data_IF_020932735903
#
_entry.id   IF_020932735903
#
_cell.length_a   1.000
_cell.length_b   1.000
_cell.length_c   1.000
_cell.angle_alpha   90.00
_cell.angle_beta   90.00
_cell.angle_gamma   90.00
#
_symmetry.space_group_name_H-M   'P 1'
#
loop_
_entity.id
_entity.type
_entity.pdbx_description
1 polymer ?
#
# COMPACT_ATOMS: atom_id res chain seq x y z
N UNK A 1 20.80 -5.77 -2.48
CA UNK A 1 20.21 -6.94 -3.19
C UNK A 1 19.28 -6.20 -3.69
N UNK A 2 18.59 -6.45 -5.25
CA UNK A 2 17.63 -5.95 -4.83
C UNK A 2 16.12 -7.15 -4.82
N UNK A 3 15.12 -6.66 -4.54
CA UNK A 3 14.04 -7.45 -4.01
C UNK A 3 13.22 -8.09 -5.08
N UNK A 4 13.55 -8.85 -5.94
CA UNK A 4 12.38 -9.50 -6.67
C UNK A 4 11.01 -8.94 -6.61
N UNK A 5 10.16 -9.14 -7.52
CA UNK A 5 8.40 -9.38 -7.67
C UNK A 5 8.06 -10.84 -7.45
N UNK A 6 8.76 -11.31 -7.85
CA UNK A 6 8.61 -12.81 -7.64
C UNK A 6 8.78 -13.20 -5.30
N UNK A 7 9.63 -12.76 -5.26
CA UNK A 7 10.21 -12.95 -3.76
C UNK A 7 9.15 -11.98 -3.17
N UNK A 8 8.49 -11.05 -3.54
CA UNK A 8 7.55 -10.16 -2.82
C UNK A 8 6.30 -11.01 -2.49
N UNK A 9 5.76 -11.82 -3.59
CA UNK A 9 4.67 -12.52 -3.62
C UNK A 9 4.85 -13.49 -3.08
N UNK A 10 6.19 -14.43 -2.79
CA UNK A 10 6.35 -15.73 -2.49
C UNK A 10 6.22 -15.59 -0.84
N UNK A 11 6.68 -14.25 -0.36
CA UNK A 11 7.05 -13.85 1.27
C UNK A 11 6.07 -13.42 1.95
N UNK A 12 5.02 -13.27 0.54
CA UNK A 12 3.81 -12.53 1.11
C UNK A 12 2.92 -14.04 1.45
N UNK A 13 2.72 -14.85 0.59
CA UNK A 13 2.47 -16.46 0.48
C UNK A 13 2.66 -17.23 1.72
N UNK A 14 3.77 -17.19 2.09
CA UNK A 14 4.38 -18.07 3.32
C UNK A 14 3.91 -16.97 4.51
N UNK A 15 3.35 -15.37 4.51
CA UNK A 15 3.32 -14.60 5.44
C UNK A 15 1.81 -15.07 5.92
N UNK A 16 0.54 -15.53 4.65
CA UNK A 16 -0.36 -15.89 5.02
C UNK A 16 -0.60 -17.37 5.54
N UNK A 17 0.42 -18.34 4.73
CA UNK A 17 0.44 -19.36 5.51
C UNK A 17 0.82 -19.40 6.94
N UNK A 18 1.60 -18.89 7.71
CA UNK A 18 1.87 -19.07 8.84
C UNK A 18 0.51 -17.85 9.73
N UNK A 19 0.25 -17.33 9.30
CA UNK A 19 -0.48 -16.13 10.10
C UNK A 19 -1.95 -17.36 10.24
N UNK A 20 -2.34 -18.44 9.21
CA UNK A 20 -3.30 -19.53 9.69
C UNK A 20 -2.97 -20.12 11.02
N UNK A 21 -2.04 -20.01 11.45
CA UNK A 21 -1.34 -20.92 12.60
C UNK A 21 -1.63 -20.39 13.83
N UNK A 22 -1.70 -20.83 15.42
CA UNK A 22 -1.92 -20.31 16.53
C UNK A 22 -0.28 -19.42 16.55
N UNK A 23 -0.26 -18.13 17.43
CA UNK A 23 0.93 -17.63 17.68
C UNK A 23 1.76 -19.05 18.99
N UNK A 24 1.46 -19.35 19.81
CA UNK A 24 1.56 -20.42 20.43
C UNK A 24 0.92 -21.52 20.51
N UNK A 25 1.65 -22.71 19.15
CA UNK A 25 0.92 -23.62 19.36
C UNK A 25 0.87 -24.63 20.00
N UNK A 26 -0.39 -25.87 20.23
CA UNK A 26 -0.65 -26.53 20.71
C UNK A 26 -1.64 -27.66 20.17
N UNK A 27 -1.29 -28.93 20.01
CA UNK A 27 -1.97 -30.05 19.40
C UNK A 27 -3.62 -30.00 19.71
N UNK A 28 -3.78 -29.27 20.91
CA UNK A 28 -5.70 -28.89 20.86
C UNK A 28 -6.25 -27.79 20.72
N UNK A 29 -5.30 -26.70 19.89
CA UNK A 29 -5.43 -25.27 19.54
C UNK A 29 -5.64 -25.02 18.05
N UNK A 30 -6.68 -24.74 17.86
CA UNK A 30 -6.98 -23.94 16.59
C UNK A 30 -7.06 -23.13 15.93
N UNK A 31 -6.92 -22.51 14.63
CA UNK A 31 -7.67 -21.34 14.42
C UNK A 31 -9.18 -21.68 13.32
N UNK A 32 -9.97 -20.36 13.52
CA UNK A 32 -11.05 -20.55 12.37
C UNK A 32 -10.48 -19.38 11.31
N UNK A 33 -9.57 -18.54 11.71
CA UNK A 33 -9.23 -17.21 11.10
C UNK A 33 -7.74 -16.85 10.98
N UNK A 34 -7.11 -16.36 9.79
CA UNK A 34 -5.34 -16.11 9.55
C UNK A 34 -5.59 -15.03 10.91
N UNK A 35 -4.75 -14.38 11.31
CA UNK A 35 -3.99 -13.08 12.23
C UNK A 35 -4.00 -12.38 10.73
N UNK A 36 -3.80 -11.03 11.30
CA UNK A 36 -3.82 -10.09 10.49
C UNK A 36 -2.26 -9.78 9.60
N UNK A 37 -2.26 -9.53 8.14
CA UNK A 37 -0.83 -9.58 7.72
C UNK A 37 -0.53 -8.29 7.18
N UNK A 38 -1.14 -7.06 7.20
CA UNK A 38 -1.45 -6.32 6.50
C UNK A 38 0.04 -5.45 6.89
N UNK A 39 0.71 -5.40 8.13
CA UNK A 39 1.52 -4.69 8.38
C UNK A 39 2.91 -5.77 7.34
N UNK A 40 2.87 -6.65 7.41
CA UNK A 40 4.04 -7.68 6.86
C UNK A 40 3.94 -7.17 4.87
N UNK A 41 2.18 -7.27 4.80
CA UNK A 41 2.59 -6.57 3.08
C UNK A 41 3.09 -5.01 3.09
N UNK A 42 2.87 -4.21 3.86
CA UNK A 42 3.34 -2.59 4.07
C UNK A 42 5.14 -2.72 3.78
N UNK A 43 5.68 -3.55 5.20
CA UNK A 43 7.09 -4.14 5.05
C UNK A 43 7.89 -4.32 3.72
N UNK A 44 6.68 -5.45 3.34
CA UNK A 44 7.67 -6.36 2.02
C UNK A 44 7.52 -4.98 0.88
N UNK A 45 6.59 -4.38 0.57
CA UNK A 45 6.72 -3.28 -0.76
C UNK A 45 7.75 -2.14 -0.18
N UNK A 46 7.62 -2.18 0.87
CA UNK A 46 8.64 -0.73 1.47
C UNK A 46 10.12 -1.65 1.30
N UNK A 47 10.42 -3.01 1.62
CA UNK A 47 11.90 -3.39 0.76
C UNK A 47 11.82 -3.31 -0.38
N UNK A 48 10.67 -3.55 -1.16
CA UNK A 48 10.58 -3.79 -2.82
C UNK A 48 11.20 -2.57 -3.32
N UNK A 49 10.54 -1.31 -2.87
CA UNK A 49 10.72 -0.28 -3.26
C UNK A 49 12.01 0.22 -3.22
N UNK A 50 12.40 0.25 -1.99
CA UNK A 50 13.78 0.94 -1.35
C UNK A 50 15.32 0.17 -1.91
N UNK A 51 14.99 -0.83 -2.68
CA UNK A 51 15.76 -1.98 -3.58
C UNK A 51 16.07 -1.07 -4.38
N UNK A 52 14.96 -0.45 -5.39
CA UNK A 52 14.77 0.30 -6.61
C UNK A 52 15.16 1.69 -6.72
N UNK A 53 14.72 2.34 -5.49
CA UNK A 53 14.96 3.65 -5.59
C UNK A 53 15.97 3.83 -5.21
N UNK A 54 16.64 5.40 -5.52
CA UNK A 54 17.82 5.79 -5.29
C UNK A 54 17.67 6.97 -4.21
N UNK A 55 18.56 7.35 -3.83
CA UNK A 55 18.12 8.80 -3.08
C UNK A 55 17.03 9.05 -2.31
N UNK A 56 16.19 8.30 -2.13
CA UNK A 56 14.62 8.48 -1.34
C UNK A 56 14.62 7.60 0.36
N UNK A 57 13.61 8.20 1.24
CA UNK A 57 13.79 7.48 2.55
C UNK A 57 12.34 7.22 2.38
N UNK A 58 11.95 5.93 2.67
CA UNK A 58 10.54 5.64 2.77
C UNK A 58 10.21 5.14 4.90
N UNK A 59 9.19 5.80 5.05
CA UNK A 59 8.56 5.10 6.07
C UNK A 59 7.36 4.64 6.32
N UNK A 60 6.87 3.59 7.10
CA UNK A 60 5.88 2.73 7.36
C UNK A 60 5.18 2.93 8.36
N UNK A 61 4.38 3.29 8.28
CA UNK A 61 3.10 3.51 9.31
C UNK A 61 3.49 4.56 10.34
N UNK A 62 3.57 5.59 9.39
CA UNK A 62 4.57 6.49 10.20
C UNK A 62 3.20 7.79 10.50
N UNK A 63 3.38 8.25 12.02
CA UNK A 63 2.26 9.96 11.59
C UNK A 63 2.60 10.53 10.90
N UNK A 64 1.31 11.59 10.07
CA UNK A 64 1.79 12.55 9.32
C UNK A 64 1.41 13.70 10.55
N UNK A 65 1.55 14.34 10.89
CA UNK A 65 1.39 15.41 11.28
C UNK A 65 1.61 16.49 10.89
N UNK A 66 0.53 17.31 10.53
CA UNK A 66 -0.09 18.73 9.65
C UNK A 66 0.31 20.13 11.11
N UNK A 67 1.47 20.52 10.43
CA UNK A 67 1.06 21.94 10.96
C UNK A 67 -0.20 23.18 11.26
N UNK A 68 -0.98 22.70 10.05
CA UNK A 68 -1.71 23.40 9.87
C UNK A 68 -3.02 22.37 10.94
N UNK A 69 -3.47 22.88 11.96
CA UNK A 69 -4.28 22.48 13.48
C UNK A 69 -5.66 22.49 12.96
N UNK A 70 -5.94 22.65 11.52
CA UNK A 70 -7.58 22.33 10.94
C UNK A 70 -7.49 20.73 10.33
N UNK A 71 -6.45 20.45 9.89
CA UNK A 71 -6.17 19.07 9.59
C UNK A 71 -5.98 18.28 10.22
N UNK A 72 -6.61 17.16 10.74
CA UNK A 72 -6.08 15.68 11.32
C UNK A 72 -5.12 15.03 11.20
N UNK A 73 -4.37 14.73 11.91
CA UNK A 73 -3.26 13.81 11.40
C UNK A 73 -3.60 12.68 11.45
N UNK A 74 -2.73 12.11 10.07
CA UNK A 74 -3.22 10.42 9.24
C UNK A 74 -1.56 9.34 9.31
N UNK A 75 -2.28 8.45 9.09
CA UNK A 75 -0.93 7.63 9.76
C UNK A 75 -1.04 6.56 7.73
N UNK A 76 -0.84 7.44 6.96
CA UNK A 76 -0.36 6.77 5.96
C UNK A 76 0.58 5.47 6.05
N UNK A 77 0.35 4.10 5.01
CA UNK A 77 1.00 2.76 5.03
C UNK A 77 2.54 3.01 4.80
N UNK A 78 2.34 4.20 3.68
CA UNK A 78 4.05 4.37 3.25
C UNK A 78 4.10 5.48 2.71
N UNK A 79 5.15 6.33 3.13
CA UNK A 79 5.50 7.82 2.87
C UNK A 79 6.81 7.67 1.84
N UNK A 80 7.17 8.34 1.14
CA UNK A 80 8.65 8.55 -0.01
C UNK A 80 8.86 9.94 0.16
N UNK A 81 10.02 10.25 0.77
CA UNK A 81 10.38 11.37 0.78
C UNK A 81 12.10 11.85 -0.09
N UNK A 82 12.28 12.13 -0.53
CA UNK A 82 13.53 13.07 -0.95
C UNK A 82 14.46 14.42 -0.63
N UNK A 83 14.76 13.87 0.04
CA UNK A 83 15.05 14.78 1.26
C UNK A 83 14.44 15.67 2.12
N UNK A 84 14.08 16.85 2.66
CA UNK A 84 12.90 17.38 3.73
C UNK A 84 11.51 17.22 2.44
N UNK A 85 11.16 16.69 2.06
CA UNK A 85 10.00 16.41 0.66
C UNK A 85 9.31 15.33 1.16
N UNK A 86 7.78 15.20 0.85
CA UNK A 86 7.10 14.03 1.29
C UNK A 86 6.34 13.97 -0.65
N UNK A 87 7.18 13.18 -1.50
CA UNK A 87 6.78 13.13 -2.94
C UNK A 87 5.51 12.27 -3.08
N UNK A 88 5.41 11.06 -2.32
CA UNK A 88 4.62 10.15 -2.46
C UNK A 88 4.28 9.80 -1.29
N UNK A 89 2.39 9.15 -1.04
CA UNK A 89 2.08 8.71 -0.12
C UNK A 89 1.37 7.37 -0.72
N UNK A 90 1.76 6.33 -0.08
CA UNK A 90 0.95 4.79 -0.26
C UNK A 90 0.10 4.65 0.43
N UNK A 91 -0.86 3.71 0.25
CA UNK A 91 -1.37 2.88 1.26
C UNK A 91 -1.88 1.12 0.25
N UNK A 92 -1.64 0.41 1.38
CA UNK A 92 -1.87 -0.77 0.60
C UNK A 92 -2.54 -1.98 1.31
N UNK A 93 -3.60 -2.71 -0.11
CA UNK A 93 -4.49 -3.27 0.12
C UNK A 93 -4.33 -5.04 -0.31
N UNK A 94 -4.65 -5.80 0.67
CA UNK A 94 -4.43 -7.33 0.26
C UNK A 94 -5.00 -7.52 -0.49
N UNK A 95 -6.03 -6.93 -1.05
CA UNK A 95 -6.86 -7.14 -1.88
C UNK A 95 -8.63 -6.42 -2.02
N UNK A 96 -8.74 -6.89 -2.96
CA UNK A 96 -10.37 -5.65 -3.60
C UNK A 96 -11.61 -5.84 -2.77
N UNK A 97 -11.19 -6.75 -1.96
CA UNK A 97 -12.46 -7.02 -0.97
C UNK A 97 -12.98 -6.25 -0.02
N UNK A 98 -11.95 -5.01 0.53
CA UNK A 98 -12.36 -3.63 1.19
C UNK A 98 -12.78 -3.25 1.33
N UNK A 99 -13.47 -2.83 -0.10
CA UNK A 99 -14.44 -1.88 -0.68
C UNK A 99 -15.00 -1.95 -2.34
N UNK A 100 -15.55 -3.70 -1.96
CA UNK A 100 -16.03 -3.50 -3.34
C UNK A 100 -17.32 -2.67 -4.24
N UNK A 101 -18.36 -1.99 -3.30
CA UNK A 101 -19.10 -1.21 -3.96
C UNK A 101 -18.76 0.60 -3.74
N UNK A 102 -17.63 0.80 -2.89
CA UNK A 102 -17.15 1.85 -2.60
C UNK A 102 -15.83 2.75 -2.82
N UNK A 103 -15.03 2.01 -4.05
CA UNK A 103 -13.88 2.36 -3.73
C UNK A 103 -14.01 3.64 -4.75
N UNK A 104 -14.42 4.26 -5.51
CA UNK A 104 -15.01 5.19 -6.18
C UNK A 104 -15.09 6.34 -4.95
N UNK A 105 -15.77 6.19 -3.82
CA UNK A 105 -15.99 7.33 -2.85
C UNK A 105 -14.61 7.16 -2.10
N UNK A 106 -13.81 6.01 -1.73
CA UNK A 106 -12.42 5.80 -1.35
C UNK A 106 -11.43 7.15 -1.86
N UNK A 107 -11.44 6.48 -3.57
CA UNK A 107 -10.34 7.49 -3.70
C UNK A 107 -11.00 9.11 -4.20
N UNK A 108 -11.82 9.36 -3.95
CA UNK A 108 -12.39 11.12 -3.75
C UNK A 108 -12.32 11.37 -2.59
N UNK A 109 -12.07 10.40 -1.86
CA UNK A 109 -11.74 11.41 -0.33
C UNK A 109 -10.01 11.33 -0.14
N UNK A 110 -9.63 10.54 -0.91
CA UNK A 110 -8.12 10.30 -1.03
C UNK A 110 -7.95 11.54 -1.69
N UNK A 111 -8.06 12.14 -2.74
CA UNK A 111 -8.10 13.33 -3.42
C UNK A 111 -8.61 14.48 -3.00
N UNK A 112 -9.78 14.21 -2.27
CA UNK A 112 -9.99 15.34 -1.19
C UNK A 112 -9.08 15.46 -0.21
N UNK A 113 -8.18 14.50 0.78
CA UNK A 113 -7.27 15.23 1.37
C UNK A 113 -5.97 15.24 0.91
N UNK A 114 -5.41 14.90 0.17
CA UNK A 114 -4.12 15.11 -1.14
C UNK A 114 -4.61 16.51 -1.38
N UNK A 115 -5.30 17.27 -1.93
CA UNK A 115 -5.68 18.36 -2.82
C UNK A 115 -5.29 19.38 -1.42
N UNK A 116 -6.28 18.96 -0.24
CA UNK A 116 -6.15 19.66 1.04
C UNK A 116 -4.30 19.63 2.16
N UNK A 117 -3.57 19.00 1.36
CA UNK A 117 -2.69 19.19 1.72
C UNK A 117 -1.27 19.40 0.61
N UNK A 118 -1.45 19.41 -0.41
CA UNK A 118 -0.47 19.95 -1.13
C UNK A 118 0.12 21.11 -0.72
N UNK A 119 1.22 21.10 -1.24
CA UNK A 119 2.61 22.77 -0.83
C UNK A 119 2.57 22.63 1.15
N UNK A 120 2.28 22.23 1.82
CA UNK A 120 1.71 22.29 3.16
C UNK A 120 2.78 21.77 3.94
N UNK A 121 3.13 22.47 4.90
CA UNK A 121 4.12 21.80 6.07
C UNK A 121 3.77 20.69 6.62
N UNK A 122 4.23 19.79 7.17
CA UNK A 122 4.12 18.73 8.19
C UNK A 122 5.16 18.03 9.06
N UNK A 123 5.08 16.89 10.20
CA UNK A 123 6.37 16.51 11.09
C UNK A 123 6.33 15.44 10.72
N UNK A 124 7.09 14.40 10.54
CA UNK A 124 7.00 13.16 10.73
C UNK A 124 8.10 13.24 12.36
N UNK A 125 7.50 11.77 13.07
CA UNK A 125 7.93 11.43 14.68
C UNK A 125 8.54 10.28 14.09
N UNK A 126 10.24 9.97 13.89
CA UNK A 126 11.07 8.17 14.34
C UNK A 126 10.92 8.51 15.85
N UNK A 127 9.80 7.44 16.32
CA UNK A 127 9.60 7.67 17.42
C UNK A 127 9.49 8.84 18.16
N UNK A 128 8.95 8.81 19.80
CA UNK A 128 8.03 9.81 20.29
C UNK A 128 9.29 11.27 20.33
N UNK A 129 10.59 10.87 20.30
CA UNK A 129 11.19 12.00 20.47
C UNK A 129 11.94 12.89 19.18
N UNK A 130 12.41 12.18 18.15
CA UNK A 130 12.96 12.84 17.02
C UNK A 130 11.91 13.25 15.62
N UNK A 131 11.78 14.76 15.93
CA UNK A 131 10.86 15.11 15.01
C UNK A 131 11.25 15.73 13.84
N UNK A 132 11.05 15.28 12.59
CA UNK A 132 11.31 15.93 11.25
C UNK A 132 10.38 16.70 10.45
N UNK A 133 10.46 17.72 10.21
CA UNK A 133 9.73 19.10 9.65
C UNK A 133 10.46 18.53 8.17
N UNK A 134 8.90 18.65 7.48
CA UNK A 134 8.79 17.73 5.84
C UNK A 134 7.86 19.32 5.33
N UNK A 135 8.27 19.23 3.80
CA UNK A 135 7.07 20.24 2.87
C UNK A 135 6.58 18.80 2.50
N UNK A 136 5.29 19.09 2.30
CA UNK A 136 4.40 17.99 1.10
C UNK A 136 4.57 18.98 -0.28
N UNK A 137 4.99 17.91 -1.34
CA UNK A 137 5.67 18.64 -2.76
C UNK A 137 3.86 19.08 -3.72
N UNK A 138 4.87 20.00 -3.85
CA UNK A 138 3.65 20.75 -4.66
C UNK A 138 2.74 19.67 -6.37
N UNK A 139 3.48 18.54 -6.72
CA UNK A 139 3.05 17.45 -7.37
C UNK A 139 3.26 16.08 -6.51
N UNK A 140 2.76 15.85 -5.88
CA UNK A 140 2.36 14.51 -4.50
C UNK A 140 1.58 13.82 -5.20
N UNK A 141 1.59 12.62 -5.49
CA UNK A 141 1.12 11.20 -5.58
C UNK A 141 0.20 10.56 -4.36
N UNK A 142 -0.86 9.93 -4.37
CA UNK A 142 -1.02 8.81 -4.04
C UNK A 142 -1.35 8.04 -4.79
N UNK A 143 -0.64 6.55 -4.15
CA UNK A 143 -0.96 5.14 -4.32
C UNK A 143 -1.58 4.17 -3.59
N UNK A 144 -2.87 3.53 -4.67
CA UNK A 144 -3.23 2.47 -3.82
C UNK A 144 -2.63 1.06 -4.72
N UNK A 145 -1.87 0.23 -3.46
CA UNK A 145 -1.49 -0.90 -4.20
C UNK A 145 -1.90 -1.76 -3.77
N UNK A 146 -2.93 -2.92 -4.40
CA UNK A 146 -3.29 -3.98 -4.37
C UNK A 146 -2.28 -5.21 -4.40
N UNK A 147 -2.73 -5.89 -3.54
CA UNK A 147 -1.60 -7.36 -3.98
C UNK A 147 -2.14 -8.35 -4.92
N UNK A 148 -3.69 -8.48 -4.43
CA UNK A 148 -4.75 -9.01 -5.11
C UNK A 148 -5.65 -8.71 -5.81
N UNK A 149 -6.22 -8.81 -7.06
CA UNK A 149 -7.47 -8.25 -8.25
C UNK A 149 -8.73 -9.26 -7.17
N UNK A 150 -8.71 -10.14 -6.91
CA UNK A 150 -9.38 -11.22 -6.00
C UNK A 150 -10.37 -10.51 -5.28
N UNK A 151 -11.41 -11.15 -5.02
CA UNK A 151 -12.59 -9.99 -3.84
C UNK A 151 -12.81 -8.92 -4.10
N UNK A 152 -12.41 -8.34 -5.67
CA UNK A 152 -13.01 -7.61 -6.28
C UNK A 152 -14.06 -7.13 -7.11
N UNK A 153 -14.82 -6.03 -7.67
CA UNK A 153 -15.83 -5.90 -8.39
C UNK A 153 -15.48 -6.66 -9.49
N UNK A 154 -16.50 -7.39 -10.46
CA UNK A 154 -16.71 -8.41 -11.63
C UNK A 154 -15.93 -6.70 -12.91
N UNK A 155 -16.07 -5.46 -12.31
CA UNK A 155 -15.78 -4.69 -13.60
C UNK A 155 -14.72 -3.74 -13.28
N UNK A 156 -13.58 -3.96 -12.42
CA UNK A 156 -13.25 -3.05 -11.67
C UNK A 156 -12.57 -1.97 -12.57
N UNK A 157 -12.21 -2.78 -14.12
CA UNK A 157 -10.83 -2.08 -14.84
C UNK A 157 -11.60 -1.44 -15.85
N UNK A 158 -12.95 -1.67 -15.95
CA UNK A 158 -13.83 -1.38 -17.18
C UNK A 158 -14.92 -0.37 -16.81
N UNK A 159 -15.57 -0.34 -15.42
CA UNK A 159 -16.64 0.68 -14.60
C UNK A 159 -15.68 1.89 -14.04
N UNK A 160 -15.22 0.84 -12.75
CA UNK A 160 -14.59 1.88 -11.84
C UNK A 160 -13.09 2.56 -11.94
N UNK A 161 -12.38 2.07 -12.64
CA UNK A 161 -10.84 2.53 -12.62
C UNK A 161 -11.14 3.89 -13.95
N UNK A 162 -12.07 4.24 -15.08
CA UNK A 162 -12.22 5.31 -15.74
C UNK A 162 -12.24 6.67 -14.96
N UNK A 163 -13.90 5.52 -14.36
CA UNK A 163 -13.82 7.24 -13.19
C UNK A 163 -12.85 7.69 -12.71
N UNK A 164 -12.66 6.71 -11.63
CA UNK A 164 -10.87 7.30 -10.85
C UNK A 164 -9.93 8.31 -11.97
N UNK A 165 -9.70 7.80 -12.51
CA UNK A 165 -8.85 8.43 -13.49
C UNK A 165 -9.33 9.90 -13.83
N UNK A 166 -10.08 9.66 -14.46
CA UNK A 166 -11.37 11.02 -14.40
C UNK A 166 -11.53 12.24 -13.50
N UNK A 167 -11.84 11.44 -12.52
CA UNK A 167 -12.08 12.08 -11.09
C UNK A 167 -11.07 12.88 -10.35
N UNK A 168 -9.63 11.99 -10.23
CA UNK A 168 -9.03 11.98 -8.55
C UNK A 168 -7.61 11.67 -9.86
N UNK A 169 -7.06 13.13 -9.99
CA UNK A 169 -5.52 13.27 -10.63
C UNK A 169 -4.50 13.32 -9.98
N UNK A 170 -4.67 12.76 -8.71
CA UNK A 170 -3.59 12.54 -7.78
C UNK A 170 -3.60 11.07 -7.08
N UNK A 171 -4.62 10.63 -7.72
CA UNK A 171 -4.49 8.73 -7.28
C UNK A 171 -3.89 7.77 -8.48
N UNK A 172 -3.49 7.04 -7.98
CA UNK A 172 -2.68 6.00 -9.06
C UNK A 172 -3.00 4.67 -8.32
N UNK A 173 -3.54 3.42 -8.88
CA UNK A 173 -4.17 2.44 -8.48
C UNK A 173 -3.14 1.49 -9.19
N UNK A 174 -2.56 0.11 -8.01
CA UNK A 174 -1.93 -1.04 -9.01
C UNK A 174 -2.29 -2.01 -8.31
N UNK A 175 -2.90 -2.67 -9.41
CA UNK A 175 -3.44 -4.35 -9.13
C UNK A 175 -1.88 -5.14 -9.44
N UNK A 176 -1.63 -5.76 -7.96
CA UNK A 176 0.00 -6.64 -8.62
C UNK A 176 0.28 -7.82 -9.08
N UNK A 177 -1.07 -8.55 -8.66
CA UNK A 177 -1.34 -9.85 -8.55
C UNK A 177 -2.57 -10.57 -9.45
N UNK A 178 -3.10 -11.17 -10.15
CA UNK A 178 -4.10 -12.02 -10.64
C UNK A 178 -4.16 -13.17 -10.74
N UNK A 179 -5.09 -14.18 -11.05
CA UNK A 179 -5.43 -15.68 -10.90
C UNK A 179 -5.52 -15.55 -9.52
N UNK A 180 -4.99 -16.88 -8.70
CA UNK A 180 -4.86 -17.20 -7.70
C UNK A 180 -5.06 -16.47 -6.61
N UNK A 181 -5.74 -16.26 -5.68
CA UNK A 181 -5.58 -15.58 -4.44
C UNK A 181 -4.22 -15.98 -3.62
N UNK A 182 -3.16 -14.85 -3.06
CA UNK A 182 -2.25 -15.16 -2.23
C UNK A 182 -2.46 -16.18 -0.59
N UNK A 183 -3.75 -15.83 -0.63
CA UNK A 183 -4.37 -16.56 0.68
C UNK A 183 -4.83 -17.83 0.44
N UNK A 184 -5.25 -18.38 -0.27
CA UNK A 184 -5.73 -19.58 -1.04
C UNK A 184 -4.96 -20.88 -0.29
N UNK A 185 -5.80 -21.81 0.92
CA UNK A 185 -5.19 -22.58 1.62
C UNK A 185 -4.24 -23.44 0.78
N UNK A 186 -4.47 -23.93 -0.72
CA UNK A 186 -4.00 -24.41 -1.49
C UNK A 186 -3.57 -23.77 -2.53
N UNK A 187 -2.73 -22.38 -2.39
CA UNK A 187 -1.89 -21.51 -3.11
C UNK A 187 -0.88 -21.92 -4.00
N UNK A 188 -0.77 -22.30 -5.18
CA UNK A 188 0.26 -23.04 -5.89
C UNK A 188 0.79 -21.89 -6.58
N UNK A 189 2.09 -21.12 -6.60
CA UNK A 189 3.02 -19.64 -6.90
C UNK A 189 2.42 -20.17 -8.27
N UNK A 190 2.88 -20.82 -9.07
CA UNK A 190 2.64 -20.82 -10.83
C UNK A 190 0.79 -20.23 -11.21
N UNK A 191 0.11 -20.79 -10.03
CA UNK A 191 -1.51 -20.23 -10.24
C UNK A 191 -1.34 -18.72 -10.01
N UNK A 192 -0.81 -18.03 -9.34
CA UNK A 192 -0.45 -16.32 -9.37
C UNK A 192 0.32 -15.91 -10.41
N UNK A 193 -0.68 -15.07 -11.14
CA UNK A 193 -0.60 -14.42 -12.22
C UNK A 193 0.75 -13.17 -11.29
N UNK A 194 1.67 -12.61 -11.71
CA UNK A 194 2.19 -11.85 -11.38
C UNK A 194 2.31 -10.89 -12.27
N UNK A 195 1.61 -9.04 -11.96
CA UNK A 195 1.61 -8.25 -13.20
C UNK A 195 3.07 -7.67 -12.70
N UNK A 196 3.80 -7.53 -13.95
CA UNK A 196 5.10 -7.42 -13.63
C UNK A 196 5.47 -5.72 -14.02
N UNK A 197 4.12 -5.86 -15.15
CA UNK A 197 4.22 -3.77 -15.96
C UNK A 197 3.84 -3.37 -14.64
N UNK A 198 2.70 -3.92 -13.99
CA UNK A 198 2.59 -3.04 -12.48
C UNK A 198 3.20 -2.61 -12.00
N UNK A 199 4.17 -3.49 -11.68
CA UNK A 199 4.97 -3.42 -10.36
C UNK A 199 6.21 -2.43 -11.53
N UNK A 200 6.54 -2.65 -12.01
CA UNK A 200 7.35 -1.62 -13.12
C UNK A 200 6.63 -0.52 -13.32
N UNK A 201 5.51 0.39 -13.74
CA UNK A 201 4.77 1.08 -13.00
C UNK A 201 4.48 2.24 -12.06
N UNK A 202 4.40 1.43 -11.22
CA UNK A 202 4.64 1.40 -9.47
C UNK A 202 6.30 2.29 -9.66
N UNK A 203 7.21 1.68 -10.02
CA UNK A 203 8.95 1.94 -9.66
C UNK A 203 8.47 3.34 -10.49
N UNK A 204 8.47 3.44 -11.53
CA UNK A 204 8.51 4.33 -12.82
C UNK A 204 8.04 5.61 -12.00
N UNK A 205 6.41 5.29 -11.74
CA UNK A 205 5.94 6.91 -11.04
C UNK A 205 6.55 7.30 -9.98
N UNK A 206 7.10 6.59 -9.08
CA UNK A 206 7.46 7.02 -7.75
C UNK A 206 9.19 8.23 -7.97
#
# INVERSE_FOLDING_TARGET
MKFTEVEVIEQLVKAYKEAGKPTYPHENLYRGRNHSISGIGEDLLGAYLISRLEGVRIFIDQPLFMIDKSLSTRYPDLLICEDNEIKNVLEVKMDLGYQRKDFIDYCQKKEEWISNIVGKQCVLSRKREDRIPMNIADDIKFHVVIYSENNGPKRFDEEIMPIVNETCPHIEVYVLTSGQHPNLANVNLEGININKDEFERLVNAL
#
